data_IF_293001312691
#
_entry.id   IF_293001312691
#
_cell.length_a   1.000
_cell.length_b   1.000
_cell.length_c   1.000
_cell.angle_alpha   90.00
_cell.angle_beta   90.00
_cell.angle_gamma   90.00
#
_symmetry.space_group_name_H-M   'P 1'
#
loop_
_entity.id
_entity.type
_entity.pdbx_description
1 polymer ?
#
# COMPACT_ATOMS: atom_id res chain seq x y z
N UNK A 1 -29.07 50.03 43.62
CA UNK A 1 -29.30 49.92 42.24
C UNK A 1 -30.91 49.02 42.09
N UNK A 2 -31.91 50.01 41.86
CA UNK A 2 -33.29 49.26 41.45
C UNK A 2 -33.47 48.49 40.46
N UNK A 3 -34.42 47.15 40.89
CA UNK A 3 -34.74 46.10 39.99
C UNK A 3 -34.36 46.01 38.79
N UNK A 4 -35.34 47.27 38.07
CA UNK A 4 -34.86 47.35 36.58
C UNK A 4 -33.66 47.78 36.10
N UNK A 5 -32.71 48.37 37.12
CA UNK A 5 -31.16 48.63 36.30
C UNK A 5 -30.59 47.20 36.65
N UNK A 6 -30.44 46.30 37.59
CA UNK A 6 -30.31 45.09 37.56
C UNK A 6 -30.71 44.38 36.58
N UNK A 7 -31.49 44.32 36.14
CA UNK A 7 -32.19 43.27 34.93
C UNK A 7 -31.67 43.60 33.63
N UNK A 8 -31.24 45.03 33.00
CA UNK A 8 -30.86 45.54 31.57
C UNK A 8 -29.39 45.42 31.84
N UNK A 9 -28.83 45.64 33.50
CA UNK A 9 -27.33 44.89 32.91
C UNK A 9 -26.84 43.70 33.07
N UNK A 10 -28.11 42.63 33.78
CA UNK A 10 -27.98 41.08 33.33
C UNK A 10 -28.11 40.50 31.62
N UNK A 11 -29.26 41.24 31.02
CA UNK A 11 -29.33 40.70 29.89
C UNK A 11 -28.18 41.21 28.40
N UNK A 12 -28.04 42.87 29.09
CA UNK A 12 -26.48 43.03 28.06
C UNK A 12 -25.27 42.04 28.20
N UNK A 13 -24.79 41.86 29.55
CA UNK A 13 -23.77 40.52 29.82
C UNK A 13 -23.83 39.38 28.87
N UNK A 14 -25.28 38.51 29.46
CA UNK A 14 -25.85 37.15 28.88
C UNK A 14 -25.85 37.65 27.07
N UNK A 15 -26.15 38.72 26.29
CA UNK A 15 -25.93 38.99 24.68
C UNK A 15 -24.67 39.19 24.30
N UNK A 16 -23.56 39.79 25.39
CA UNK A 16 -22.21 39.67 25.29
C UNK A 16 -21.56 38.45 25.67
N UNK A 17 -21.74 37.58 25.91
CA UNK A 17 -21.45 36.26 26.26
C UNK A 17 -21.76 35.63 25.35
N UNK A 18 -23.09 35.44 25.01
CA UNK A 18 -23.76 34.48 23.60
C UNK A 18 -22.62 34.90 22.02
N UNK A 19 -22.76 36.44 21.69
CA UNK A 19 -21.76 36.83 21.12
C UNK A 19 -20.63 36.67 20.85
N UNK A 20 -19.64 36.53 22.01
CA UNK A 20 -18.56 36.03 22.13
C UNK A 20 -18.42 34.47 22.02
N UNK A 21 -19.37 33.70 22.92
CA UNK A 21 -19.20 32.12 22.47
C UNK A 21 -19.63 31.94 20.81
N UNK A 22 -19.97 32.53 20.21
CA UNK A 22 -20.64 32.35 18.54
C UNK A 22 -19.29 32.77 18.23
N UNK A 23 -18.70 33.90 18.21
CA UNK A 23 -17.68 34.17 17.98
C UNK A 23 -16.84 33.33 17.57
N UNK A 24 -15.98 32.72 18.85
CA UNK A 24 -14.90 32.36 19.21
C UNK A 24 -15.36 30.42 19.21
N UNK A 25 -16.47 29.82 18.88
CA UNK A 25 -16.65 28.68 18.30
C UNK A 25 -16.29 28.63 17.23
N UNK A 26 -17.05 29.94 15.42
CA UNK A 26 -16.99 29.65 14.70
C UNK A 26 -15.50 30.27 14.01
N UNK A 27 -14.73 30.57 14.99
CA UNK A 27 -13.08 31.13 14.63
C UNK A 27 -12.32 29.52 15.12
N UNK A 28 -12.76 28.78 15.67
CA UNK A 28 -12.43 27.78 16.18
C UNK A 28 -12.46 26.41 14.95
N UNK A 29 -14.20 26.40 14.53
CA UNK A 29 -14.22 25.46 13.23
C UNK A 29 -13.24 26.22 11.95
N UNK A 30 -13.17 27.00 11.61
CA UNK A 30 -12.35 27.36 10.89
C UNK A 30 -10.99 27.28 10.87
N UNK A 31 -9.96 27.44 12.23
CA UNK A 31 -8.90 27.10 12.21
C UNK A 31 -8.45 25.19 12.23
N UNK A 32 -9.30 24.67 12.71
CA UNK A 32 -10.13 23.26 12.56
C UNK A 32 -9.80 22.54 11.28
N UNK A 33 -10.68 23.19 10.76
CA UNK A 33 -10.94 23.04 8.97
C UNK A 33 -9.82 23.02 8.13
N UNK A 34 -8.93 24.67 8.52
CA UNK A 34 -7.81 24.96 7.81
C UNK A 34 -6.41 23.92 8.21
N UNK A 35 -6.56 23.40 9.55
CA UNK A 35 -5.51 22.59 10.13
C UNK A 35 -5.67 20.97 9.53
N UNK A 36 -7.17 20.69 9.44
CA UNK A 36 -7.41 19.16 8.64
C UNK A 36 -6.70 19.30 7.38
N UNK A 37 -7.54 20.28 6.35
CA UNK A 37 -6.62 20.47 5.00
C UNK A 37 -5.58 20.35 5.03
N UNK A 38 -4.48 20.54 6.02
CA UNK A 38 -3.12 20.99 5.78
C UNK A 38 -2.41 19.49 6.21
N UNK A 39 -2.74 18.31 6.59
CA UNK A 39 -2.75 17.20 6.67
C UNK A 39 -3.48 16.34 5.72
N UNK A 40 -4.08 16.39 4.81
CA UNK A 40 -4.96 15.50 4.12
C UNK A 40 -3.78 15.39 2.56
N UNK A 41 -2.75 14.33 3.00
CA UNK A 41 -1.95 14.47 1.75
C UNK A 41 -2.42 13.81 0.57
N UNK A 42 -2.05 14.22 -0.85
CA UNK A 42 -2.95 14.10 -2.27
C UNK A 42 -2.78 12.84 -2.17
N UNK A 43 -4.00 12.31 -3.24
CA UNK A 43 -4.36 10.90 -3.43
C UNK A 43 -2.46 10.74 -4.35
N UNK A 44 -2.54 9.35 -4.44
CA UNK A 44 -1.57 8.70 -5.07
C UNK A 44 -2.48 8.20 -6.63
N UNK A 45 -1.22 8.74 -7.52
CA UNK A 45 -1.76 8.17 -9.10
C UNK A 45 -0.75 7.32 -9.68
N UNK A 46 -0.84 6.60 -11.11
CA UNK A 46 0.28 6.34 -11.65
C UNK A 46 1.41 6.72 -11.81
N UNK A 47 1.80 7.63 -11.30
CA UNK A 47 3.36 8.03 -11.66
C UNK A 47 3.80 7.80 -10.44
N UNK A 48 3.04 8.20 -9.61
CA UNK A 48 3.52 7.92 -7.51
C UNK A 48 4.44 6.58 -7.80
N UNK A 49 3.58 5.50 -8.56
CA UNK A 49 3.51 3.78 -8.14
C UNK A 49 5.18 3.63 -9.16
N UNK A 50 5.01 4.23 -10.20
CA UNK A 50 6.45 4.41 -11.12
C UNK A 50 7.72 4.50 -10.21
N UNK A 51 8.35 3.30 -10.73
CA UNK A 51 10.18 3.61 -10.15
C UNK A 51 10.39 3.05 -9.06
N UNK A 52 9.10 2.70 -8.09
CA UNK A 52 9.31 2.62 -6.73
C UNK A 52 10.23 1.11 -6.27
N UNK A 53 10.90 1.13 -5.64
CA UNK A 53 11.75 -0.03 -5.12
C UNK A 53 11.56 0.02 -3.69
N UNK A 54 12.37 -1.20 -2.72
CA UNK A 54 13.07 -1.61 -1.72
C UNK A 54 13.33 -2.95 -1.21
N UNK A 55 12.99 -3.20 0.29
CA UNK A 55 13.38 -4.06 0.71
C UNK A 55 11.78 -4.83 0.97
N UNK A 56 12.16 -6.49 1.06
CA UNK A 56 11.36 -7.04 1.62
C UNK A 56 11.83 -7.58 3.12
N UNK A 57 10.80 -7.95 4.19
CA UNK A 57 11.42 -8.36 5.16
C UNK A 57 10.12 -8.74 5.96
N UNK A 58 9.70 -9.94 5.97
CA UNK A 58 8.65 -10.53 6.48
C UNK A 58 8.41 -11.92 7.05
N UNK A 59 7.88 -12.00 8.23
CA UNK A 59 7.38 -13.94 9.02
C UNK A 59 6.79 -13.53 7.87
N UNK A 60 6.75 -15.35 7.67
CA UNK A 60 5.62 -16.10 7.11
C UNK A 60 4.86 -16.91 8.24
N UNK A 61 3.66 -17.26 8.18
CA UNK A 61 2.85 -17.98 8.84
C UNK A 61 2.84 -19.48 8.60
N UNK A 62 2.04 -20.51 8.80
CA UNK A 62 1.47 -21.34 8.34
C UNK A 62 -0.12 -21.31 8.88
N UNK A 63 -0.98 -22.69 7.85
CA UNK A 63 -2.39 -22.26 8.00
C UNK A 63 -2.85 -22.33 9.58
N UNK A 64 -1.91 -22.40 10.81
CA UNK A 64 -2.17 -22.14 12.02
C UNK A 64 -1.74 -21.22 12.81
N UNK A 65 -1.13 -20.59 12.16
CA UNK A 65 -0.61 -18.44 12.24
C UNK A 65 1.06 -19.15 13.10
N UNK A 66 1.35 -20.34 12.59
CA UNK A 66 3.06 -20.14 13.01
C UNK A 66 3.99 -19.79 12.10
N UNK A 67 4.92 -19.31 12.86
CA UNK A 67 5.58 -18.73 11.86
C UNK A 67 6.82 -20.32 11.20
N UNK A 68 7.23 -20.27 10.11
CA UNK A 68 7.95 -21.13 9.35
C UNK A 68 8.85 -20.53 8.35
N UNK A 69 8.98 -19.58 7.66
CA UNK A 69 9.38 -18.51 7.23
C UNK A 69 10.04 -17.57 7.73
N UNK A 70 11.11 -16.45 7.40
CA UNK A 70 11.94 -15.60 7.58
C UNK A 70 12.23 -15.51 5.80
N UNK A 71 11.36 -14.52 5.29
CA UNK A 71 11.28 -14.06 3.99
C UNK A 71 11.83 -12.68 3.99
N UNK A 72 13.22 -12.54 2.94
CA UNK A 72 13.86 -11.27 2.90
C UNK A 72 14.14 -11.21 1.44
N UNK A 73 14.62 -9.62 0.87
CA UNK A 73 14.48 -9.87 -0.38
C UNK A 73 14.63 -7.75 -0.85
N UNK A 74 14.85 -7.78 -2.04
CA UNK A 74 14.66 -6.65 -2.95
C UNK A 74 13.43 -7.25 -3.95
N UNK A 75 12.68 -5.76 -3.81
CA UNK A 75 11.71 -5.48 -5.08
C UNK A 75 11.84 -4.17 -5.76
N UNK A 76 11.08 -4.18 -6.77
CA UNK A 76 11.02 -3.34 -8.03
C UNK A 76 10.20 -2.97 -8.80
N UNK A 77 9.53 -1.92 -8.86
CA UNK A 77 8.17 -1.74 -10.21
C UNK A 77 8.96 -0.81 -10.90
N UNK A 78 8.85 -0.97 -12.13
CA UNK A 78 9.79 -0.69 -13.20
C UNK A 78 8.73 -0.30 -14.05
N UNK A 79 9.07 0.63 -15.08
CA UNK A 79 7.95 1.39 -16.61
C UNK A 79 8.88 0.14 -17.64
N UNK A 80 7.83 -0.75 -18.38
CA UNK A 80 8.23 -1.15 -19.70
C UNK A 80 8.12 -0.15 -20.91
N UNK A 81 8.91 0.10 -21.28
CA UNK A 81 9.10 1.03 -22.55
C UNK A 81 9.01 1.11 -23.63
N UNK A 82 7.89 1.23 -24.04
CA UNK A 82 6.87 0.76 -25.33
C UNK A 82 7.53 1.24 -26.45
N UNK A 83 8.54 0.85 -27.30
CA UNK A 83 8.78 1.34 -28.61
C UNK A 83 7.73 1.63 -29.63
N UNK A 84 6.73 1.51 -28.97
CA UNK A 84 5.59 1.95 -29.93
C UNK A 84 5.26 3.49 -29.91
N UNK A 85 5.26 4.03 -31.13
CA UNK A 85 5.12 5.06 -31.92
C UNK A 85 4.08 5.85 -32.58
N UNK A 86 3.15 5.01 -31.60
CA UNK A 86 1.56 5.10 -31.78
C UNK A 86 1.01 6.45 -30.76
N UNK A 87 1.38 7.58 -30.84
CA UNK A 87 0.58 8.50 -30.57
C UNK A 87 -0.85 8.52 -31.31
N UNK A 88 -2.39 7.80 -30.46
CA UNK A 88 -3.62 7.87 -30.76
C UNK A 88 -4.14 7.78 -29.62
N UNK A 89 -4.34 8.83 -28.11
CA UNK A 89 -4.92 8.16 -27.06
C UNK A 89 -5.64 9.80 -26.89
N UNK A 90 -6.58 10.06 -27.11
CA UNK A 90 -7.90 10.42 -26.47
C UNK A 90 -8.62 9.39 -26.12
N UNK A 91 -7.95 9.00 -24.64
CA UNK A 91 -8.71 8.05 -23.91
C UNK A 91 -7.92 8.21 -22.53
N UNK A 92 -8.75 8.10 -21.71
CA UNK A 92 -9.00 8.17 -19.93
C UNK A 92 -8.18 6.66 -19.08
N UNK A 93 -7.42 6.24 -20.07
CA UNK A 93 -6.81 4.87 -19.52
C UNK A 93 -5.51 4.74 -20.09
N UNK A 94 -4.72 5.23 -19.33
CA UNK A 94 -3.03 5.19 -18.82
C UNK A 94 -3.19 4.17 -18.25
N UNK A 95 -3.35 2.98 -18.62
CA UNK A 95 -3.24 1.42 -18.10
C UNK A 95 -1.02 1.23 -18.35
N UNK A 96 -0.55 2.05 -17.29
CA UNK A 96 0.52 2.26 -17.79
C UNK A 96 1.30 1.41 -17.71
N UNK A 97 2.82 0.77 -18.61
CA UNK A 97 3.65 -0.46 -18.76
C UNK A 97 4.40 -0.33 -17.83
N UNK A 98 3.81 -1.28 -16.69
CA UNK A 98 4.36 -1.29 -15.00
C UNK A 98 5.13 -2.86 -15.07
N UNK A 99 6.10 -2.75 -14.85
CA UNK A 99 6.80 -4.25 -14.73
C UNK A 99 7.34 -4.18 -13.47
N UNK A 100 6.81 -5.85 -12.50
CA UNK A 100 7.17 -5.67 -11.25
C UNK A 100 8.12 -6.91 -11.11
N UNK A 101 9.45 -6.90 -10.48
CA UNK A 101 10.12 -7.76 -10.14
C UNK A 101 10.78 -7.84 -8.78
N UNK A 102 11.17 -8.92 -8.44
CA UNK A 102 11.67 -9.26 -6.63
C UNK A 102 12.55 -10.34 -7.08
N UNK A 103 13.52 -10.10 -6.00
CA UNK A 103 14.35 -11.41 -5.56
C UNK A 103 13.99 -11.52 -4.25
N UNK A 104 13.76 -12.78 -3.72
CA UNK A 104 13.72 -13.25 -2.40
C UNK A 104 14.41 -13.98 -2.04
N UNK A 105 14.52 -14.28 -0.70
CA UNK A 105 15.78 -15.27 0.41
C UNK A 105 14.51 -16.15 1.38
N UNK A 106 14.02 -16.85 1.24
CA UNK A 106 13.41 -17.86 2.59
C UNK A 106 14.32 -18.64 3.34
N UNK A 107 14.56 -18.10 4.46
CA UNK A 107 15.18 -18.87 5.70
C UNK A 107 14.14 -19.81 6.15
N UNK A 108 13.97 -21.02 6.55
CA UNK A 108 13.05 -21.72 8.04
C UNK A 108 13.13 -20.60 9.26
N UNK A 109 12.51 -20.80 10.26
CA UNK A 109 12.48 -20.48 11.15
C UNK A 109 13.42 -21.01 12.24
N UNK A 110 14.32 -22.68 11.74
CA UNK A 110 15.17 -23.18 12.46
C UNK A 110 16.75 -22.57 12.01
N UNK A 111 16.31 -22.14 10.73
CA UNK A 111 17.77 -21.91 10.21
C UNK A 111 18.30 -23.32 9.06
N UNK A 112 17.48 -23.86 8.90
CA UNK A 112 18.20 -25.67 8.34
C UNK A 112 18.14 -25.52 6.98
N UNK A 113 16.65 -24.59 6.23
CA UNK A 113 16.53 -24.64 4.87
C UNK A 113 16.88 -23.41 4.65
N UNK A 114 17.32 -23.14 3.50
CA UNK A 114 17.01 -22.02 2.32
C UNK A 114 16.84 -21.86 1.18
N UNK A 115 15.81 -21.04 0.38
CA UNK A 115 15.53 -20.95 -0.84
C UNK A 115 15.42 -20.11 -1.37
N UNK A 116 15.65 -19.91 -2.43
CA UNK A 116 15.42 -18.47 -2.90
C UNK A 116 14.87 -18.58 -4.64
N UNK A 117 13.96 -17.12 -4.61
CA UNK A 117 13.07 -17.12 -5.68
C UNK A 117 13.67 -15.79 -6.26
N UNK A 118 13.14 -15.68 -7.56
CA UNK A 118 13.07 -14.54 -8.38
C UNK A 118 11.78 -14.61 -8.88
N UNK A 119 10.94 -13.53 -8.62
CA UNK A 119 9.63 -13.22 -9.41
C UNK A 119 9.80 -11.87 -10.41
N UNK A 120 9.33 -12.53 -11.32
CA UNK A 120 9.78 -11.91 -12.85
C UNK A 120 8.66 -12.03 -14.61
N UNK A 121 8.46 -11.15 -14.78
CA UNK A 121 7.55 -11.36 -16.62
C UNK A 121 6.36 -11.37 -16.00
N UNK A 122 6.25 -9.79 -14.84
CA UNK A 122 4.83 -9.67 -14.58
C UNK A 122 3.89 -9.10 -15.42
N UNK A 123 2.76 -9.58 -15.91
CA UNK A 123 1.69 -9.21 -16.90
C UNK A 123 0.95 -8.87 -16.01
N UNK A 124 0.55 -6.95 -16.23
CA UNK A 124 -0.56 -6.51 -15.75
C UNK A 124 -2.22 -6.48 -15.96
N UNK A 125 -3.08 -7.02 -15.10
CA UNK A 125 -4.49 -6.99 -15.62
C UNK A 125 -5.31 -6.16 -15.03
N UNK A 126 -5.15 -5.39 -13.87
CA UNK A 126 -5.85 -4.22 -13.68
C UNK A 126 -4.43 -3.36 -12.53
N UNK A 127 -5.25 -2.07 -12.13
CA UNK A 127 -4.26 -1.22 -11.09
C UNK A 127 -5.56 -0.27 -10.93
N UNK A 128 -5.83 -0.47 -9.29
CA UNK A 128 -7.10 0.60 -9.05
C UNK A 128 -6.30 1.58 -7.79
N UNK A 129 -6.48 3.05 -7.47
CA UNK A 129 -5.88 3.89 -6.75
C UNK A 129 -7.18 4.08 -5.94
N UNK A 130 -6.87 4.24 -4.81
CA UNK A 130 -8.18 4.80 -3.36
C UNK A 130 -7.36 5.84 -2.50
N UNK A 131 -7.31 6.97 -2.33
CA UNK A 131 -6.47 7.46 -1.42
C UNK A 131 -5.12 7.75 -1.88
N UNK A 132 -4.35 6.70 -0.75
CA UNK A 132 -2.57 6.67 -0.80
C UNK A 132 -2.34 5.55 -0.52
N UNK A 133 -3.33 4.20 -1.45
CA UNK A 133 -3.11 3.31 -1.12
C UNK A 133 -3.44 2.90 -2.84
N UNK A 134 -2.66 1.91 -3.35
CA UNK A 134 -2.61 1.32 -4.67
C UNK A 134 -2.77 0.04 -4.82
N UNK A 135 -3.59 -1.00 -5.26
CA UNK A 135 -3.86 -2.68 -5.91
C UNK A 135 -3.42 -2.21 -7.18
N UNK A 136 -2.23 -3.42 -7.15
CA UNK A 136 -1.36 -3.37 -8.65
C UNK A 136 -1.85 -5.39 -8.62
N UNK A 137 -2.93 -5.61 -9.95
CA UNK A 137 -3.05 -6.77 -9.76
C UNK A 137 -2.57 -7.72 -11.11
N UNK A 138 -1.93 -8.55 -10.73
CA UNK A 138 -1.45 -9.66 -12.63
C UNK A 138 -1.37 -10.66 -12.19
N UNK A 139 -0.30 -11.31 -13.02
CA UNK A 139 0.31 -12.61 -13.36
C UNK A 139 1.91 -12.92 -13.17
N UNK A 140 2.21 -13.32 -12.74
CA UNK A 140 4.06 -13.78 -12.14
C UNK A 140 4.70 -14.76 -12.49
N UNK A 141 5.75 -15.26 -13.20
CA UNK A 141 6.44 -16.23 -13.29
C UNK A 141 7.49 -16.07 -11.69
N UNK A 142 7.78 -17.20 -10.97
CA UNK A 142 8.07 -17.79 -9.73
C UNK A 142 9.36 -18.79 -10.35
N UNK A 143 10.72 -18.00 -10.60
CA UNK A 143 11.76 -19.49 -10.56
C UNK A 143 12.49 -19.45 -9.29
N UNK A 144 12.59 -21.11 -8.69
CA UNK A 144 13.25 -21.51 -7.53
C UNK A 144 14.51 -21.73 -7.68
N UNK A 145 15.07 -21.98 -6.60
CA UNK A 145 16.53 -22.79 -6.21
C UNK A 145 16.53 -23.05 -5.01
N UNK A 146 17.43 -23.87 -5.15
CA UNK A 146 17.68 -24.02 -3.58
C UNK A 146 16.27 -25.26 -2.78
N UNK A 147 15.27 -25.04 -3.19
CA UNK A 147 14.43 -26.26 -3.20
C UNK A 147 14.62 -27.64 -3.18
N UNK A 148 15.94 -28.31 -2.69
CA UNK A 148 15.27 -29.82 -2.74
C UNK A 148 14.40 -30.58 -2.64
N UNK A 149 13.36 -30.21 -2.10
CA UNK A 149 12.29 -31.11 -2.14
C UNK A 149 11.12 -30.74 -3.79
N UNK A 150 11.73 -29.64 -4.47
CA UNK A 150 10.61 -29.44 -5.82
C UNK A 150 9.40 -28.88 -5.40
N UNK A 151 8.95 -28.40 -4.66
CA UNK A 151 7.51 -28.22 -4.20
C UNK A 151 6.68 -27.53 -4.80
N UNK A 152 7.48 -26.46 -5.63
CA UNK A 152 7.09 -25.76 -6.60
C UNK A 152 7.97 -25.33 -8.24
N UNK A 153 9.02 -26.75 -8.44
CA UNK A 153 9.58 -26.84 -9.42
C UNK A 153 10.70 -25.65 -9.46
N UNK A 154 11.40 -25.73 -10.57
CA UNK A 154 12.36 -25.00 -10.77
C UNK A 154 11.54 -23.29 -11.54
N UNK A 155 10.54 -23.73 -12.55
CA UNK A 155 9.91 -22.56 -12.49
C UNK A 155 7.86 -22.67 -12.35
N UNK A 156 7.56 -21.91 -11.79
CA UNK A 156 6.06 -21.67 -12.22
C UNK A 156 5.73 -20.50 -12.91
N UNK A 157 4.91 -20.55 -13.71
CA UNK A 157 4.58 -19.29 -14.29
C UNK A 157 2.83 -19.30 -14.32
N UNK A 158 2.69 -17.89 -14.25
CA UNK A 158 1.45 -17.61 -14.95
C UNK A 158 0.56 -17.64 -13.00
N UNK A 159 1.26 -17.17 -11.79
CA UNK A 159 1.02 -17.42 -10.66
C UNK A 159 0.47 -15.90 -10.67
N UNK A 160 -1.01 -15.70 -10.14
CA UNK A 160 -1.67 -14.59 -9.69
C UNK A 160 -1.12 -13.98 -8.36
N UNK A 161 -1.17 -12.80 -8.90
CA UNK A 161 -0.63 -11.79 -7.75
C UNK A 161 -1.01 -10.53 -7.66
N UNK A 162 -1.05 -10.12 -6.28
CA UNK A 162 -2.09 -8.42 -5.75
C UNK A 162 -0.88 -8.01 -4.94
N UNK A 163 -0.12 -7.07 -5.49
CA UNK A 163 0.18 -6.21 -4.80
C UNK A 163 -0.12 -4.74 -4.30
N UNK A 164 0.17 -4.51 -3.42
CA UNK A 164 -0.44 -3.27 -2.42
C UNK A 164 0.61 -2.41 -1.78
N UNK A 165 0.45 -1.13 -2.56
CA UNK A 165 1.39 -0.46 -2.29
C UNK A 165 0.59 0.78 -1.43
N UNK A 166 1.13 1.09 -0.05
CA UNK A 166 0.38 1.49 1.33
C UNK A 166 1.26 3.25 1.71
N UNK A 167 0.23 4.04 1.35
CA UNK A 167 0.92 5.73 1.76
C UNK A 167 2.67 5.86 0.81
N UNK A 168 3.00 4.99 0.23
CA UNK A 168 3.90 4.84 -0.58
C UNK A 168 5.44 4.55 -0.04
N UNK A 169 5.02 4.03 1.13
CA UNK A 169 6.02 3.53 2.10
C UNK A 169 6.05 1.91 2.70
N UNK A 170 4.90 1.26 2.34
CA UNK A 170 4.56 0.08 2.74
C UNK A 170 4.21 -0.73 1.10
N UNK A 171 4.91 -1.87 1.54
CA UNK A 171 4.55 -3.00 -0.14
C UNK A 171 4.41 -4.25 0.78
N UNK A 172 2.72 -4.75 0.20
CA UNK A 172 2.27 -6.32 0.38
C UNK A 172 2.21 -7.00 -0.90
N UNK A 173 2.65 -7.61 -1.33
CA UNK A 173 2.60 -8.99 -1.91
C UNK A 173 2.01 -10.43 -1.62
N UNK A 174 0.70 -10.58 -2.12
CA UNK A 174 -0.06 -11.68 -2.11
C UNK A 174 -0.21 -12.56 -3.16
N UNK A 175 0.01 -13.60 -3.13
CA UNK A 175 -0.13 -14.55 -4.47
C UNK A 175 -1.03 -15.98 -3.70
N UNK A 176 -1.57 -16.44 -5.07
CA UNK A 176 -2.36 -17.23 -5.35
C UNK A 176 -1.90 -18.79 -4.39
N UNK A 177 -2.58 -18.75 -2.73
CA UNK A 177 -1.66 -19.64 -2.06
C UNK A 177 -1.98 -20.98 -2.44
N UNK A 178 -3.16 -21.76 -3.12
CA UNK A 178 -3.54 -22.68 -3.62
C UNK A 178 -2.38 -23.33 -5.14
N UNK A 179 -2.10 -22.03 -5.90
CA UNK A 179 -1.45 -22.39 -6.99
C UNK A 179 0.21 -22.53 -6.49
N UNK A 180 0.63 -21.73 -5.44
CA UNK A 180 2.14 -22.10 -4.70
C UNK A 180 2.03 -22.63 -3.90
N UNK A 181 1.04 -23.59 -3.97
CA UNK A 181 0.85 -24.63 -2.55
C UNK A 181 1.63 -24.39 -1.01
N UNK A 182 0.59 -23.00 -0.66
CA UNK A 182 1.28 -22.47 0.44
C UNK A 182 2.98 -22.69 0.77
N UNK A 183 3.39 -22.37 -0.50
CA UNK A 183 5.23 -22.66 -0.17
C UNK A 183 5.54 -21.34 0.54
N UNK A 184 4.93 -20.13 0.05
CA UNK A 184 5.51 -18.93 0.99
C UNK A 184 4.91 -19.17 2.22
N UNK A 185 4.06 -19.68 2.75
CA UNK A 185 3.38 -19.49 4.03
C UNK A 185 2.10 -19.02 3.65
N UNK A 186 1.05 -18.78 4.76
CA UNK A 186 -0.83 -18.13 4.85
C UNK A 186 -0.62 -17.07 4.44
N UNK A 187 0.35 -15.97 5.05
CA UNK A 187 0.27 -14.81 5.27
C UNK A 187 0.70 -13.99 4.12
N UNK A 188 0.53 -12.83 3.38
CA UNK A 188 0.80 -11.77 2.47
C UNK A 188 2.16 -11.75 2.98
N UNK A 189 3.27 -11.32 1.99
CA UNK A 189 4.66 -10.83 2.17
C UNK A 189 4.81 -9.06 1.76
N UNK A 190 5.39 -8.66 3.29
CA UNK A 190 5.29 -7.36 3.71
C UNK A 190 7.17 -6.81 3.36
N UNK A 191 6.94 -5.41 2.77
CA UNK A 191 7.96 -4.92 2.21
C UNK A 191 8.22 -3.44 2.82
N UNK A 192 8.74 -2.75 2.57
CA UNK A 192 9.32 -1.53 2.88
C UNK A 192 9.57 -0.70 1.46
N UNK A 193 9.15 0.42 1.32
CA UNK A 193 9.41 0.84 -0.08
C UNK A 193 11.01 2.41 0.24
N UNK A 194 11.56 2.43 -0.03
CA UNK A 194 12.89 3.27 0.00
C UNK A 194 12.85 4.63 -0.96
#
# INVERSE_FOLDING_TARGET
MNLISSIIFAVAILGVSLVVSGTFNHKYDFSRALFQESFEQPSINVSDVRNLNGDIISLQNNGSNIPVWIVSGKWKIGEIQSNDTNTNSNSNTTTGNIEFNSSITMASIDGTNTHKHKLRDFKLSNMTFQNRNSIINGTISVVTSGDANGILGDRLTGVPISIKIMNLRTIIIDMDKKIVKEHFGTSPIYGKVD
#
